data_IF_044040444677
#
_entry.id   IF_044040444677
#
_cell.length_a   1.000
_cell.length_b   1.000
_cell.length_c   1.000
_cell.angle_alpha   90.00
_cell.angle_beta   90.00
_cell.angle_gamma   90.00
#
_symmetry.space_group_name_H-M   'P 1'
#
loop_
_entity.id
_entity.type
_entity.pdbx_description
1 polymer ?
#
# COMPACT_ATOMS: atom_id res chain seq x y z
N UNK A 1 -9.61 24.02 23.38
CA UNK A 1 -9.89 23.36 21.77
C UNK A 1 -8.73 22.69 21.03
N UNK A 2 -8.18 21.35 20.88
CA UNK A 2 -7.37 21.02 20.48
C UNK A 2 -7.08 21.81 18.59
N UNK A 3 -6.00 22.50 18.47
CA UNK A 3 -6.27 23.46 16.58
C UNK A 3 -5.46 22.52 16.14
N UNK A 4 -6.92 22.34 15.12
CA UNK A 4 -6.81 21.26 14.13
C UNK A 4 -5.09 21.45 13.14
N UNK A 5 -4.56 20.36 12.24
CA UNK A 5 -3.15 20.62 11.76
C UNK A 5 -3.05 21.81 11.01
N UNK A 6 -3.76 22.03 10.10
CA UNK A 6 -4.06 23.15 9.18
C UNK A 6 -4.38 24.11 9.98
N UNK A 7 -4.75 24.81 10.81
CA UNK A 7 -5.16 26.12 11.92
C UNK A 7 -3.61 26.18 12.79
N UNK A 8 -2.65 25.73 12.09
CA UNK A 8 -1.26 25.99 13.23
C UNK A 8 -0.43 26.80 12.24
N UNK A 9 0.21 27.44 12.82
CA UNK A 9 1.51 27.57 11.77
C UNK A 9 2.73 26.78 11.80
N UNK A 10 3.63 27.01 10.66
CA UNK A 10 4.63 26.13 10.25
C UNK A 10 5.72 25.99 11.55
N UNK A 11 5.63 26.93 12.77
CA UNK A 11 6.61 26.97 14.20
C UNK A 11 5.61 26.06 15.06
N UNK A 12 4.61 26.18 15.29
CA UNK A 12 3.20 25.19 15.53
C UNK A 12 3.40 23.88 15.47
N UNK A 13 3.56 24.07 13.62
CA UNK A 13 3.64 22.52 13.64
C UNK A 13 4.80 21.56 13.92
N UNK A 14 6.00 22.11 13.63
CA UNK A 14 7.30 21.80 13.61
C UNK A 14 7.41 21.45 15.12
N UNK A 15 6.89 22.10 16.25
CA UNK A 15 6.81 21.99 17.78
C UNK A 15 5.85 20.68 17.87
N UNK A 16 4.59 20.51 17.70
CA UNK A 16 4.36 19.72 18.09
C UNK A 16 4.78 18.07 17.72
N UNK A 17 4.96 18.55 16.26
CA UNK A 17 5.95 17.24 15.51
C UNK A 17 7.17 16.81 16.43
N UNK A 18 7.53 17.41 17.19
CA UNK A 18 9.34 17.47 17.64
C UNK A 18 10.28 17.74 16.95
N UNK A 19 9.64 18.61 15.86
CA UNK A 19 11.01 18.59 14.38
C UNK A 19 11.94 20.26 14.45
N UNK A 20 12.36 20.20 13.74
CA UNK A 20 13.13 21.43 13.82
C UNK A 20 13.72 21.63 12.45
N UNK A 21 13.68 23.03 11.85
CA UNK A 21 13.78 23.42 10.62
C UNK A 21 15.11 23.08 9.98
N UNK A 22 16.04 22.39 10.59
CA UNK A 22 17.49 21.41 9.70
C UNK A 22 16.82 20.41 9.83
N UNK A 23 15.64 19.89 9.85
CA UNK A 23 15.33 18.45 9.60
C UNK A 23 15.52 17.45 10.74
N UNK A 24 15.39 15.87 10.81
CA UNK A 24 15.21 14.81 11.54
C UNK A 24 16.96 14.65 12.00
N UNK A 25 17.18 13.89 12.38
CA UNK A 25 18.24 12.97 12.74
C UNK A 25 18.13 11.34 12.27
N UNK A 26 18.85 11.42 11.82
CA UNK A 26 18.59 9.61 11.40
C UNK A 26 18.36 8.29 12.34
N UNK A 27 19.08 8.77 13.41
CA UNK A 27 18.60 8.35 14.93
C UNK A 27 17.10 8.60 15.48
N UNK A 28 16.60 9.63 15.04
CA UNK A 28 15.16 10.35 15.33
C UNK A 28 14.15 9.46 14.63
N UNK A 29 14.75 9.34 12.88
CA UNK A 29 13.86 8.70 12.16
C UNK A 29 13.79 7.49 11.95
N UNK A 30 14.61 6.70 12.60
CA UNK A 30 14.95 5.11 12.86
C UNK A 30 14.09 5.07 14.15
N UNK A 31 13.83 5.29 15.38
CA UNK A 31 13.26 5.31 16.06
C UNK A 31 11.58 5.64 16.20
N UNK A 32 11.24 6.73 15.19
CA UNK A 32 9.97 7.03 14.89
C UNK A 32 9.60 5.74 14.01
N UNK A 33 10.38 5.11 12.75
CA UNK A 33 10.13 4.16 11.89
C UNK A 33 9.70 2.97 12.55
N UNK A 34 10.16 3.31 13.96
CA UNK A 34 9.83 1.60 14.82
C UNK A 34 8.47 1.40 15.49
N UNK A 35 8.21 3.44 16.00
CA UNK A 35 7.43 3.80 16.85
C UNK A 35 5.78 3.44 15.63
N UNK A 36 6.00 4.02 15.12
CA UNK A 36 4.82 4.83 13.77
C UNK A 36 4.88 3.38 12.99
N UNK A 37 5.59 2.26 12.10
CA UNK A 37 5.89 1.71 11.30
C UNK A 37 6.11 2.24 10.53
N UNK A 38 6.04 2.16 8.45
CA UNK A 38 6.16 2.06 7.73
C UNK A 38 5.10 3.57 6.83
N UNK A 39 5.25 4.62 6.05
CA UNK A 39 4.23 5.42 5.52
C UNK A 39 4.08 4.33 4.52
N UNK A 40 2.92 2.90 4.63
CA UNK A 40 2.47 2.62 3.43
C UNK A 40 0.76 2.07 4.16
N UNK A 41 -0.03 2.37 3.22
CA UNK A 41 -1.80 1.85 3.58
C UNK A 41 -1.52 0.55 3.79
N UNK A 42 -2.25 0.07 5.20
CA UNK A 42 -2.59 -1.60 5.37
C UNK A 42 -2.75 -1.39 3.99
N UNK A 43 -2.07 -3.04 3.69
CA UNK A 43 -2.16 -4.27 2.84
C UNK A 43 -3.55 -4.99 3.24
N UNK A 44 -4.91 -4.84 2.67
CA UNK A 44 -5.33 -5.99 2.99
C UNK A 44 -5.24 -7.26 3.37
N UNK A 45 -5.99 -7.95 4.15
CA UNK A 45 -5.47 -9.43 4.30
C UNK A 45 -5.24 -10.12 3.48
N UNK A 46 -3.77 -11.01 2.90
CA UNK A 46 -4.12 -11.80 1.81
C UNK A 46 -4.99 -12.97 2.49
N UNK A 47 -5.39 -13.71 1.10
CA UNK A 47 -5.76 -15.11 1.49
C UNK A 47 -4.98 -16.07 1.72
N UNK A 48 -5.46 -16.66 2.87
CA UNK A 48 -4.45 -17.94 2.52
C UNK A 48 -4.39 -19.08 1.38
N UNK A 49 -3.63 -19.99 1.89
CA UNK A 49 -3.62 -20.56 0.62
C UNK A 49 -4.68 -21.94 0.77
N UNK A 50 -4.73 -22.05 1.94
CA UNK A 50 -6.04 -22.99 2.17
C UNK A 50 -7.97 -22.45 1.77
N UNK A 51 -7.63 -21.21 2.07
CA UNK A 51 -8.58 -20.04 1.84
C UNK A 51 -8.46 -20.06 -0.09
N UNK A 52 -7.93 -20.33 -1.22
CA UNK A 52 -7.80 -19.88 -2.14
C UNK A 52 -7.71 -21.23 -2.81
N UNK A 53 -7.29 -22.16 -1.92
CA UNK A 53 -7.84 -23.67 -2.32
C UNK A 53 -9.09 -24.44 -2.18
N UNK A 54 -9.84 -23.64 -1.32
CA UNK A 54 -11.51 -23.78 -1.12
C UNK A 54 -12.11 -23.36 -1.68
N UNK A 55 -12.05 -21.91 -2.22
CA UNK A 55 -12.78 -21.09 -3.36
C UNK A 55 -12.65 -22.08 -4.57
N UNK A 56 -11.36 -22.72 -5.16
CA UNK A 56 -11.70 -23.77 -6.14
C UNK A 56 -12.89 -24.47 -6.19
N UNK A 57 -13.29 -25.04 -4.96
CA UNK A 57 -14.75 -25.98 -5.18
C UNK A 57 -15.40 -25.20 -5.33
N UNK A 58 -15.56 -23.95 -5.42
CA UNK A 58 -17.13 -22.98 -5.55
C UNK A 58 -17.33 -22.35 -6.63
N UNK A 59 -16.55 -22.96 -7.79
CA UNK A 59 -16.85 -22.59 -8.75
C UNK A 59 -17.69 -23.89 -9.59
N UNK A 60 -18.78 -22.87 -10.53
CA UNK A 60 -19.86 -24.09 -10.68
C UNK A 60 -19.36 -25.09 -11.52
N UNK A 61 -18.46 -24.97 -12.27
CA UNK A 61 -17.69 -26.10 -13.29
C UNK A 61 -17.83 -27.61 -11.99
N UNK A 62 -16.72 -26.74 -11.01
CA UNK A 62 -16.54 -27.82 -9.62
C UNK A 62 -17.55 -28.71 -9.29
N UNK A 63 -18.39 -27.47 -9.35
CA UNK A 63 -19.76 -27.91 -8.22
C UNK A 63 -20.48 -29.01 -8.92
N UNK A 64 -20.70 -28.78 -10.21
CA UNK A 64 -20.82 -30.01 -11.51
C UNK A 64 -20.66 -31.42 -11.12
N UNK A 65 -19.04 -30.95 -11.45
CA UNK A 65 -17.81 -32.07 -11.60
C UNK A 65 -18.29 -32.75 -10.14
N UNK A 66 -18.04 -32.49 -8.93
CA UNK A 66 -17.94 -32.41 -7.22
C UNK A 66 -19.59 -33.58 -7.14
N UNK A 67 -20.70 -33.14 -7.87
CA UNK A 67 -22.35 -33.93 -7.76
C UNK A 67 -22.14 -35.34 -8.79
N UNK A 68 -21.18 -35.21 -9.66
CA UNK A 68 -21.29 -36.11 -10.78
C UNK A 68 -20.48 -37.36 -10.13
N UNK A 69 -19.12 -36.82 -9.48
CA UNK A 69 -18.27 -37.39 -8.47
C UNK A 69 -19.04 -38.49 -7.55
N UNK A 70 -20.07 -37.79 -7.00
CA UNK A 70 -21.09 -38.28 -5.87
C UNK A 70 -22.15 -39.41 -6.24
N UNK A 71 -22.78 -38.81 -7.82
CA UNK A 71 -23.28 -39.85 -8.76
C UNK A 71 -22.62 -41.40 -8.88
N UNK A 72 -20.99 -41.04 -9.35
CA UNK A 72 -20.57 -41.93 -9.91
C UNK A 72 -20.00 -43.23 -8.61
N UNK A 73 -19.75 -42.56 -7.12
CA UNK A 73 -19.83 -43.04 -6.24
C UNK A 73 -20.42 -44.25 -5.60
N UNK A 74 -21.78 -43.62 -5.92
CA UNK A 74 -23.23 -44.52 -5.36
C UNK A 74 -23.41 -45.56 -6.45
N UNK A 75 -23.01 -45.09 -7.82
CA UNK A 75 -23.32 -45.95 -8.65
C UNK A 75 -22.71 -47.12 -9.05
N UNK A 76 -21.21 -47.14 -8.42
CA UNK A 76 -20.26 -48.62 -7.71
C UNK A 76 -18.99 -48.24 -8.96
N UNK A 77 -19.09 -46.97 -8.95
CA UNK A 77 -17.96 -46.60 -10.49
C UNK A 77 -17.03 -46.04 -10.06
N UNK A 78 -15.97 -46.96 -9.43
CA UNK A 78 -14.99 -46.30 -7.97
C UNK A 78 -13.82 -45.96 -8.94
N UNK A 79 -13.25 -46.40 -10.51
CA UNK A 79 -12.58 -45.83 -11.31
C UNK A 79 -13.08 -44.37 -11.62
N UNK A 80 -13.83 -44.32 -12.19
CA UNK A 80 -14.80 -42.52 -12.11
C UNK A 80 -14.92 -41.71 -11.56
N UNK A 81 -14.53 -42.18 -10.67
CA UNK A 81 -14.71 -41.18 -9.11
C UNK A 81 -13.36 -40.75 -8.90
N UNK A 82 -12.32 -41.63 -8.95
CA UNK A 82 -10.99 -41.68 -8.86
C UNK A 82 -10.70 -40.64 -9.57
N UNK A 83 -10.34 -41.19 -10.89
CA UNK A 83 -10.69 -39.81 -11.98
C UNK A 83 -10.96 -38.70 -12.00
N UNK A 84 -12.34 -38.58 -11.70
CA UNK A 84 -12.89 -36.92 -10.98
C UNK A 84 -12.06 -36.44 -10.31
N UNK A 85 -12.03 -37.05 -9.13
CA UNK A 85 -11.56 -36.57 -7.78
C UNK A 85 -10.14 -35.75 -8.13
N UNK A 86 -9.05 -37.14 -8.80
CA UNK A 86 -7.69 -36.68 -9.28
C UNK A 86 -7.83 -35.02 -9.92
N UNK A 87 -8.55 -34.95 -11.09
CA UNK A 87 -8.87 -33.74 -11.57
C UNK A 87 -9.06 -32.37 -10.60
N UNK A 88 -9.49 -32.46 -10.07
CA UNK A 88 -10.28 -31.56 -9.22
C UNK A 88 -9.32 -31.30 -8.19
N UNK A 89 -8.55 -32.25 -7.60
CA UNK A 89 -7.62 -31.55 -6.88
C UNK A 89 -6.32 -30.91 -7.94
N UNK A 90 -5.71 -31.77 -8.97
CA UNK A 90 -4.58 -30.79 -9.83
C UNK A 90 -5.04 -29.75 -10.05
N UNK A 91 -6.42 -29.13 -10.26
CA UNK A 91 -7.40 -27.78 -11.05
C UNK A 91 -6.75 -27.24 -9.88
N UNK A 92 -7.04 -27.77 -8.55
CA UNK A 92 -7.25 -26.55 -6.83
C UNK A 92 -5.55 -26.57 -6.87
N UNK A 93 -4.77 -27.32 -6.81
CA UNK A 93 -3.44 -27.14 -6.51
C UNK A 93 -2.64 -26.16 -8.16
N UNK A 94 -3.02 -26.11 -9.02
CA UNK A 94 -2.53 -25.19 -10.25
C UNK A 94 -3.28 -24.11 -10.14
N UNK A 95 -4.64 -24.05 -9.67
CA UNK A 95 -5.24 -22.72 -9.50
C UNK A 95 -4.94 -21.94 -8.34
N UNK A 96 -4.31 -22.67 -7.29
CA UNK A 96 -3.48 -22.02 -5.69
C UNK A 96 -2.05 -21.11 -6.26
N UNK A 97 -1.47 -22.55 -6.70
CA UNK A 97 -0.40 -21.60 -7.71
C UNK A 97 -0.42 -20.70 -8.02
N UNK A 98 -1.04 -20.70 -9.42
CA UNK A 98 -1.13 -19.35 -10.14
C UNK A 98 -1.47 -18.15 -9.22
N UNK A 99 -2.91 -18.25 -8.52
CA UNK A 99 -2.72 -17.27 -7.82
C UNK A 99 -1.79 -16.71 -6.63
N UNK A 100 -0.92 -17.58 -6.35
CA UNK A 100 0.12 -16.97 -5.87
C UNK A 100 1.38 -16.40 -6.42
N UNK A 101 1.57 -17.06 -7.61
CA UNK A 101 2.47 -16.77 -8.78
C UNK A 101 2.03 -15.21 -9.18
N UNK A 102 0.92 -14.85 -9.77
CA UNK A 102 0.35 -13.86 -9.88
C UNK A 102 0.71 -12.23 -8.70
N UNK A 103 0.02 -13.01 -7.60
CA UNK A 103 0.46 -11.78 -6.14
C UNK A 103 1.35 -11.77 -6.37
N UNK A 104 2.44 -12.64 -6.72
CA UNK A 104 4.02 -12.04 -6.36
C UNK A 104 4.69 -11.12 -7.55
N UNK A 105 3.67 -11.52 -8.54
CA UNK A 105 4.50 -10.79 -9.80
C UNK A 105 3.75 -9.59 -9.78
N UNK A 106 2.46 -9.00 -9.13
CA UNK A 106 1.66 -7.50 -8.63
C UNK A 106 2.93 -7.20 -7.65
N UNK A 107 3.09 -7.81 -6.53
CA UNK A 107 3.91 -7.12 -5.36
C UNK A 107 5.40 -6.61 -6.12
N UNK A 108 6.02 -7.91 -6.69
CA UNK A 108 7.38 -7.12 -7.21
C UNK A 108 6.86 -5.98 -8.37
N UNK A 109 5.82 -5.79 -9.00
CA UNK A 109 5.70 -4.64 -10.07
C UNK A 109 5.67 -3.22 -9.01
N UNK A 110 4.83 -3.14 -7.97
CA UNK A 110 4.49 -2.82 -7.01
C UNK A 110 5.57 -2.09 -6.44
N UNK A 111 6.45 -2.64 -5.68
CA UNK A 111 7.96 -2.86 -5.46
C UNK A 111 9.25 -1.90 -6.22
N UNK A 112 8.65 -2.46 -7.30
CA UNK A 112 9.94 -1.42 -8.50
C UNK A 112 9.12 0.44 -8.53
N UNK A 113 8.06 0.16 -8.61
CA UNK A 113 7.70 1.67 -8.62
C UNK A 113 7.47 2.49 -7.60
N UNK A 114 8.02 2.07 -6.38
CA UNK A 114 7.41 3.09 -5.32
C UNK A 114 8.39 3.66 -4.95
N UNK A 115 7.29 5.23 -4.99
CA UNK A 115 7.69 6.38 -5.18
C UNK A 115 8.99 6.85 -3.84
N UNK A 116 9.70 7.47 -4.58
CA UNK A 116 11.06 8.16 -3.63
C UNK A 116 10.60 9.61 -3.22
N UNK A 117 11.70 10.03 -1.79
CA UNK A 117 11.01 11.18 -1.36
C UNK A 117 12.52 12.22 -0.97
N UNK A 118 12.49 13.80 -1.18
CA UNK A 118 13.63 13.80 -1.19
C UNK A 118 13.72 14.91 0.46
N UNK A 119 14.06 14.12 1.14
CA UNK A 119 14.25 14.92 2.80
C UNK A 119 14.93 15.53 2.92
N UNK A 120 15.19 16.54 3.95
CA UNK A 120 16.14 17.22 5.03
C UNK A 120 16.50 16.29 6.77
N UNK A 121 17.58 15.52 6.62
CA UNK A 121 17.78 14.61 7.61
C UNK A 121 19.54 14.82 7.96
N UNK A 122 19.52 15.06 9.07
CA UNK A 122 21.07 15.24 9.55
C UNK A 122 21.56 16.49 9.01
N UNK A 123 20.41 17.55 8.85
CA UNK A 123 20.98 18.69 8.23
C UNK A 123 21.21 18.45 6.79
N UNK A 124 20.90 17.99 6.30
CA UNK A 124 21.33 17.14 4.25
C UNK A 124 20.36 16.71 3.86
N UNK A 125 20.06 16.95 2.40
CA UNK A 125 19.40 16.21 1.58
C UNK A 125 20.11 15.14 1.30
N UNK A 126 18.88 14.44 1.84
CA UNK A 126 19.13 12.37 1.50
C UNK A 126 18.01 12.35 0.45
N UNK A 127 17.57 11.10 -0.40
CA UNK A 127 16.82 10.34 -1.14
C UNK A 127 16.52 9.28 -0.58
N UNK A 128 15.13 9.10 0.06
CA UNK A 128 14.96 8.19 0.59
C UNK A 128 13.54 7.51 -0.16
N UNK A 129 13.14 5.98 0.63
CA UNK A 129 12.12 4.94 0.06
C UNK A 129 10.80 5.89 0.54
N UNK A 130 9.70 6.63 0.23
CA UNK A 130 8.50 6.59 0.55
C UNK A 130 8.03 6.78 1.94
N UNK A 131 8.21 5.24 2.20
CA UNK A 131 7.66 3.60 3.20
C UNK A 131 8.40 4.36 4.24
N UNK A 132 9.49 4.79 4.24
CA UNK A 132 10.21 5.52 5.02
C UNK A 132 10.19 7.13 5.49
N UNK A 133 9.51 7.24 5.20
CA UNK A 133 8.55 8.67 5.53
C UNK A 133 8.26 8.56 6.77
N UNK A 134 8.30 9.55 8.01
CA UNK A 134 7.58 9.02 9.18
C UNK A 134 7.69 10.82 9.72
N UNK A 135 5.94 10.94 10.74
CA UNK A 135 5.85 12.22 11.31
C UNK A 135 7.00 12.84 11.62
N UNK A 136 7.19 14.38 10.97
CA UNK A 136 8.31 15.56 11.34
C UNK A 136 9.34 15.46 10.20
N UNK A 137 9.83 14.60 9.44
CA UNK A 137 10.33 14.84 8.25
C UNK A 137 10.00 15.66 7.79
N UNK A 138 11.07 16.72 6.89
CA UNK A 138 11.04 17.85 6.40
C UNK A 138 11.10 17.13 5.07
N UNK A 139 10.00 17.14 3.78
CA UNK A 139 10.34 16.90 2.69
C UNK A 139 10.45 17.68 1.84
N UNK A 140 11.00 18.04 0.51
CA UNK A 140 11.58 18.94 -0.19
C UNK A 140 10.92 18.23 -1.67
N UNK A 141 10.17 19.17 -2.52
CA UNK A 141 9.24 19.07 -3.46
C UNK A 141 9.56 19.93 -4.37
N UNK A 142 10.37 19.74 -5.71
CA UNK A 142 10.18 20.64 -6.86
C UNK A 142 9.26 19.50 -8.32
N UNK A 143 9.19 20.26 -9.23
CA UNK A 143 7.93 19.91 -10.05
C UNK A 143 8.68 18.56 -10.83
N UNK A 144 7.37 18.11 -10.71
CA UNK A 144 7.61 16.49 -11.27
C UNK A 144 7.53 15.81 -9.85
N UNK A 145 8.05 15.93 -8.81
CA UNK A 145 7.60 15.29 -7.47
C UNK A 145 6.01 15.16 -6.78
N UNK A 146 6.21 13.65 -6.31
CA UNK A 146 5.18 12.95 -6.23
C UNK A 146 4.55 13.39 -4.61
N UNK A 147 3.69 13.83 -3.82
CA UNK A 147 3.55 14.24 -2.72
C UNK A 147 3.21 12.94 -2.30
N UNK A 148 4.19 12.33 -1.39
CA UNK A 148 4.36 10.92 -0.60
C UNK A 148 3.86 10.97 0.47
N UNK A 149 3.40 11.96 1.42
CA UNK A 149 2.47 11.90 2.81
C UNK A 149 1.94 13.27 2.80
N UNK A 150 0.99 13.30 3.46
CA UNK A 150 -0.03 14.81 4.03
C UNK A 150 0.79 14.95 5.17
N UNK A 151 1.17 16.90 4.97
CA UNK A 151 2.21 17.65 5.41
C UNK A 151 1.78 19.09 5.57
N UNK A 152 2.44 19.50 6.61
CA UNK A 152 2.24 21.15 6.40
C UNK A 152 3.27 21.73 5.41
N UNK A 153 3.21 22.75 4.75
CA UNK A 153 4.18 23.76 3.98
C UNK A 153 4.94 24.90 4.68
N UNK A 154 5.96 24.48 5.04
CA UNK A 154 6.78 25.52 5.69
C UNK A 154 7.12 26.25 4.69
N UNK A 155 7.65 26.00 3.83
CA UNK A 155 8.09 27.72 2.89
C UNK A 155 7.95 26.77 1.33
N UNK A 156 7.02 28.01 0.46
CA UNK A 156 7.35 27.58 -0.92
C UNK A 156 7.55 28.84 -1.57
N UNK A 157 7.71 28.36 -3.29
CA UNK A 157 8.08 29.25 -4.21
C UNK A 157 7.32 28.97 -5.94
N UNK A 158 5.79 29.50 -5.48
CA UNK A 158 4.77 29.29 -6.74
C UNK A 158 4.84 27.40 -6.57
N UNK A 159 4.46 27.01 -5.61
CA UNK A 159 3.99 25.54 -5.46
C UNK A 159 2.75 25.77 -5.84
N UNK A 160 1.64 24.20 -7.03
CA UNK A 160 1.39 23.96 -7.31
C UNK A 160 1.17 22.75 -7.15
N UNK A 161 -0.15 21.93 -6.78
CA UNK A 161 -0.32 20.69 -6.77
C UNK A 161 -1.62 20.44 -7.37
N UNK A 162 -1.26 19.17 -8.01
CA UNK A 162 -2.70 18.36 -8.56
C UNK A 162 -3.37 18.12 -7.62
N UNK A 163 -4.21 18.29 -7.43
CA UNK A 163 -5.52 17.41 -7.09
C UNK A 163 -6.30 16.74 -7.64
N UNK A 164 -6.34 16.28 -8.78
CA UNK A 164 -7.07 15.73 -9.48
C UNK A 164 -7.56 14.16 -8.78
N UNK A 165 -7.05 13.39 -8.16
CA UNK A 165 -7.18 12.37 -6.89
C UNK A 165 -8.12 12.42 -6.06
N UNK A 166 -8.33 13.84 -5.97
CA UNK A 166 -9.01 13.94 -4.89
C UNK A 166 -10.10 14.96 -5.51
N UNK A 167 -10.30 15.99 -5.82
CA UNK A 167 -11.51 16.30 -6.56
C UNK A 167 -11.80 16.12 -8.11
N UNK A 168 -11.39 15.01 -8.84
CA UNK A 168 -11.35 14.91 -10.16
C UNK A 168 -10.75 16.25 -11.41
N UNK A 169 -10.68 17.02 -10.46
CA UNK A 169 -9.85 18.17 -11.49
C UNK A 169 -8.75 18.39 -11.48
N UNK A 170 -7.94 18.15 -13.04
CA UNK A 170 -6.59 18.67 -13.23
C UNK A 170 -5.70 19.77 -13.19
N UNK A 171 -6.42 21.15 -12.52
CA UNK A 171 -6.05 21.89 -12.43
C UNK A 171 -5.19 22.32 -11.78
N UNK A 172 -3.97 22.75 -11.49
CA UNK A 172 -3.09 22.82 -10.23
C UNK A 172 -3.30 24.12 -9.46
N UNK A 173 -3.60 23.36 -8.07
CA UNK A 173 -4.10 24.59 -7.10
C UNK A 173 -2.51 24.86 -6.60
N UNK A 174 -2.41 26.49 -6.76
CA UNK A 174 -1.27 27.32 -5.78
C UNK A 174 -1.75 26.67 -4.37
N UNK A 175 -0.33 26.58 -3.11
CA UNK A 175 -0.77 26.38 -1.94
C UNK A 175 0.58 27.39 -1.09
N UNK A 176 -0.21 27.72 -0.12
CA UNK A 176 0.46 28.85 0.37
C UNK A 176 1.26 28.28 1.83
N UNK A 177 2.28 28.95 2.54
CA UNK A 177 2.55 28.39 3.73
C UNK A 177 1.41 29.28 5.30
N UNK A 178 0.57 29.86 4.67
CA UNK A 178 -0.49 30.38 5.75
C UNK A 178 -1.48 30.02 6.58
N UNK A 179 -1.83 30.13 7.34
CA UNK A 179 -3.37 29.45 8.26
C UNK A 179 -4.41 29.22 7.47
N UNK A 180 -4.94 28.23 7.70
CA UNK A 180 -6.63 28.01 6.82
C UNK A 180 -7.29 27.91 7.49
#
# INVERSE_FOLDING_TARGET
>A
MEKVFFNRTPEETLEAVESARTGLTSAQAAERLERFGKNALAEGKKKSGLQVFLEQFQDLLVVILLVAAVISAVSGNVESTIVIFAVLILNAILGTVQHFKAEKSLESLKAMSSPTAKVLRDGKRAVIPSAQIVPGDIVELEAGDMVVADGRILENYSLKVNESSLTGESEGVEKTADVI
#
